data_IF_195127677168
#
_entry.id   IF_195127677168
#
_cell.length_a   1.000
_cell.length_b   1.000
_cell.length_c   1.000
_cell.angle_alpha   90.00
_cell.angle_beta   90.00
_cell.angle_gamma   90.00
#
_symmetry.space_group_name_H-M   'P 1'
#
loop_
_entity.id
_entity.type
_entity.pdbx_description
1 polymer ?
#
# COMPACT_ATOMS: atom_id res chain seq x y z
N UNK A 1 -8.05 10.57 -24.57
CA UNK A 1 -7.16 10.79 -23.09
C UNK A 1 -6.64 12.07 -23.42
N UNK A 2 -6.05 13.10 -23.92
CA UNK A 2 -5.98 14.34 -24.52
C UNK A 2 -7.00 15.15 -24.86
N UNK A 3 -8.07 14.78 -25.67
CA UNK A 3 -8.89 15.15 -26.06
C UNK A 3 -10.16 15.40 -25.11
N UNK A 4 -9.94 14.32 -24.18
CA UNK A 4 -11.02 13.89 -23.27
C UNK A 4 -10.74 15.00 -22.04
N UNK A 5 -9.81 15.16 -21.87
CA UNK A 5 -9.26 16.50 -21.12
C UNK A 5 -9.40 17.77 -21.17
N UNK A 6 -9.57 17.73 -22.68
CA UNK A 6 -9.49 19.35 -23.51
C UNK A 6 -11.27 19.58 -23.33
N UNK A 7 -11.92 18.45 -23.47
CA UNK A 7 -13.64 18.60 -23.27
C UNK A 7 -13.64 18.87 -21.95
N UNK A 8 -13.15 18.45 -21.04
CA UNK A 8 -13.81 18.37 -19.81
C UNK A 8 -13.07 19.62 -18.98
N UNK A 9 -12.03 20.22 -19.40
CA UNK A 9 -11.69 21.44 -19.01
C UNK A 9 -12.37 22.35 -19.63
N UNK A 10 -13.02 22.14 -20.57
CA UNK A 10 -14.27 23.42 -21.45
C UNK A 10 -15.63 23.83 -20.48
N UNK A 11 -15.76 22.37 -20.31
CA UNK A 11 -17.04 21.79 -19.34
C UNK A 11 -16.74 22.62 -18.05
N UNK A 12 -15.48 21.87 -17.28
CA UNK A 12 -15.36 23.13 -16.22
C UNK A 12 -15.20 24.20 -15.86
N UNK A 13 -14.93 24.75 -17.18
CA UNK A 13 -14.24 26.21 -17.33
C UNK A 13 -15.98 26.84 -16.74
N UNK A 14 -17.16 26.84 -17.58
CA UNK A 14 -18.21 26.84 -17.62
C UNK A 14 -18.80 26.89 -16.48
N UNK A 15 -18.75 25.37 -15.74
CA UNK A 15 -19.08 25.18 -14.18
C UNK A 15 -18.78 26.24 -13.16
N UNK A 16 -17.17 26.34 -13.40
CA UNK A 16 -16.46 27.19 -12.65
C UNK A 16 -17.13 28.58 -12.88
N UNK A 17 -17.46 29.02 -13.73
CA UNK A 17 -18.04 30.46 -13.82
C UNK A 17 -19.42 30.47 -13.39
N UNK A 18 -20.29 29.65 -12.78
CA UNK A 18 -21.36 29.46 -12.43
C UNK A 18 -21.08 29.25 -10.86
N UNK A 19 -20.16 28.17 -10.43
CA UNK A 19 -20.11 28.21 -8.88
C UNK A 19 -19.31 29.21 -8.26
N UNK A 20 -18.26 30.44 -9.10
CA UNK A 20 -18.02 31.30 -8.65
C UNK A 20 -19.42 32.08 -8.29
N UNK A 21 -19.99 32.61 -8.83
CA UNK A 21 -21.01 33.48 -9.38
C UNK A 21 -22.12 33.03 -8.02
N UNK A 22 -22.45 31.74 -7.66
CA UNK A 22 -23.17 30.78 -6.79
C UNK A 22 -22.81 30.82 -5.36
N UNK A 23 -21.24 30.67 -5.44
CA UNK A 23 -20.54 30.21 -4.08
C UNK A 23 -19.22 31.18 -3.66
N UNK A 24 -18.85 32.13 -4.60
CA UNK A 24 -18.05 33.24 -4.47
C UNK A 24 -16.47 32.26 -4.52
N UNK A 25 -15.65 33.54 -4.62
CA UNK A 25 -14.20 32.92 -5.41
C UNK A 25 -13.36 32.16 -4.29
N UNK A 26 -13.84 32.62 -2.97
CA UNK A 26 -13.42 31.85 -1.68
C UNK A 26 -12.93 30.30 -2.01
N UNK A 27 -14.34 30.21 -1.78
CA UNK A 27 -15.20 28.82 -2.04
C UNK A 27 -14.55 28.41 -3.12
N UNK A 28 -14.65 28.70 -4.70
CA UNK A 28 -14.15 27.65 -5.36
C UNK A 28 -12.84 28.03 -6.01
N UNK A 29 -11.86 28.44 -4.99
CA UNK A 29 -10.33 28.32 -5.14
C UNK A 29 -10.06 27.10 -5.27
N UNK A 30 -10.29 26.35 -4.60
CA UNK A 30 -9.26 24.84 -5.11
C UNK A 30 -10.22 24.22 -6.70
N UNK A 31 -11.93 24.62 -7.04
CA UNK A 31 -11.46 24.46 -8.47
C UNK A 31 -10.93 25.16 -9.54
N UNK A 32 -10.54 26.58 -9.17
CA UNK A 32 -9.80 27.63 -9.64
C UNK A 32 -8.66 26.83 -10.14
N UNK A 33 -8.11 26.45 -9.51
CA UNK A 33 -6.62 25.93 -9.19
C UNK A 33 -6.68 24.29 -10.20
N UNK A 34 -7.74 23.62 -10.08
CA UNK A 34 -7.94 22.67 -10.72
C UNK A 34 -7.93 22.68 -12.13
N UNK A 35 -9.02 24.08 -12.88
CA UNK A 35 -8.71 24.14 -13.97
C UNK A 35 -7.89 24.95 -14.62
N UNK A 36 -7.09 25.52 -13.53
CA UNK A 36 -5.62 25.90 -14.33
C UNK A 36 -4.46 25.10 -14.17
N UNK A 37 -4.69 23.99 -13.47
CA UNK A 37 -3.94 22.71 -13.67
C UNK A 37 -4.38 21.85 -14.99
N UNK A 38 -5.50 22.04 -15.18
CA UNK A 38 -5.82 21.06 -16.62
C UNK A 38 -5.25 22.10 -17.78
N UNK A 39 -5.65 23.47 -17.56
CA UNK A 39 -5.17 24.02 -18.99
C UNK A 39 -3.55 24.00 -19.00
N UNK A 40 -2.85 23.65 -17.85
CA UNK A 40 -1.22 23.90 -18.06
C UNK A 40 -0.75 22.23 -18.49
N UNK A 41 -1.61 21.33 -18.03
CA UNK A 41 -1.40 19.53 -18.46
C UNK A 41 -1.98 19.79 -19.80
N UNK A 42 -2.97 20.24 -20.53
CA UNK A 42 -3.16 20.31 -22.27
C UNK A 42 -2.12 21.30 -22.97
N UNK A 43 -1.68 22.11 -22.24
CA UNK A 43 -0.78 22.95 -22.93
C UNK A 43 0.87 22.45 -22.68
N UNK A 44 0.98 21.37 -21.99
CA UNK A 44 2.08 20.47 -22.02
C UNK A 44 2.01 19.27 -23.20
N UNK A 45 0.50 18.80 -23.27
CA UNK A 45 0.47 17.82 -24.36
C UNK A 45 0.49 18.42 -25.52
N UNK A 46 0.47 19.63 -26.18
CA UNK A 46 0.05 20.45 -27.23
C UNK A 46 2.06 20.44 -27.15
N UNK A 47 2.72 20.73 -26.46
CA UNK A 47 4.21 20.89 -26.86
C UNK A 47 4.65 19.80 -26.80
N UNK A 48 4.55 18.82 -26.32
CA UNK A 48 5.42 17.28 -26.47
C UNK A 48 4.58 16.65 -27.68
N UNK A 49 3.12 16.92 -28.18
CA UNK A 49 2.89 16.70 -29.61
C UNK A 49 3.35 17.17 -30.89
N UNK A 50 3.82 18.86 -30.40
CA UNK A 50 4.65 19.43 -31.33
C UNK A 50 5.91 18.92 -31.59
N UNK A 51 6.48 18.80 -30.43
CA UNK A 51 7.72 18.01 -30.58
C UNK A 51 7.72 16.61 -31.34
N UNK A 52 7.47 15.71 -31.05
CA UNK A 52 6.78 14.26 -31.48
C UNK A 52 6.41 14.44 -33.32
N UNK A 53 5.72 15.08 -32.89
CA UNK A 53 5.53 16.26 -35.21
C UNK A 53 6.86 16.40 -35.41
N UNK A 54 7.61 17.34 -34.81
CA UNK A 54 8.60 17.93 -35.37
C UNK A 54 9.60 17.09 -37.10
N UNK A 55 10.86 18.04 -37.03
CA UNK A 55 11.48 17.02 -38.24
C UNK A 55 12.77 16.40 -38.18
N UNK A 56 13.44 16.08 -36.17
CA UNK A 56 14.07 15.57 -35.90
C UNK A 56 13.55 14.58 -34.51
N UNK A 57 13.15 13.40 -34.94
CA UNK A 57 12.99 12.21 -34.58
C UNK A 57 13.69 11.81 -33.63
N UNK A 58 12.94 11.65 -32.08
CA UNK A 58 13.78 11.27 -31.02
C UNK A 58 13.58 9.73 -30.55
N UNK A 59 14.38 9.34 -29.67
CA UNK A 59 14.77 8.02 -29.43
C UNK A 59 13.76 7.32 -28.80
N UNK A 60 13.22 5.68 -28.91
CA UNK A 60 12.29 5.33 -28.78
C UNK A 60 11.91 5.61 -27.37
N UNK A 61 13.40 5.84 -26.13
CA UNK A 61 12.64 6.02 -24.88
C UNK A 61 12.47 7.11 -23.92
N UNK A 62 13.04 8.42 -24.99
CA UNK A 62 12.86 9.69 -24.86
C UNK A 62 10.93 9.75 -25.36
N UNK A 63 10.75 9.52 -26.94
CA UNK A 63 9.01 9.55 -26.83
C UNK A 63 8.57 8.64 -25.92
N UNK A 64 8.73 7.45 -25.31
CA UNK A 64 8.41 6.67 -24.25
C UNK A 64 8.34 7.77 -22.63
N UNK A 65 9.01 8.34 -22.31
CA UNK A 65 9.15 9.15 -21.19
C UNK A 65 8.31 10.52 -21.67
N UNK A 66 8.35 11.57 -22.67
CA UNK A 66 7.52 12.43 -23.06
C UNK A 66 5.94 11.79 -22.72
N UNK A 67 6.07 11.03 -22.99
CA UNK A 67 4.08 10.46 -23.75
C UNK A 67 3.32 9.78 -22.38
N UNK A 68 4.52 9.55 -21.41
CA UNK A 68 4.28 9.22 -19.87
C UNK A 68 4.11 10.52 -19.40
N UNK A 69 4.66 10.74 -19.33
CA UNK A 69 4.88 12.60 -18.89
C UNK A 69 3.38 13.57 -18.88
N UNK A 70 2.98 13.06 -20.35
CA UNK A 70 1.78 13.66 -20.81
C UNK A 70 0.42 12.88 -19.95
N UNK A 71 0.78 11.26 -19.81
CA UNK A 71 -0.33 10.97 -19.90
C UNK A 71 -0.85 11.16 -18.62
N UNK A 72 0.73 10.56 -17.57
CA UNK A 72 0.35 11.08 -15.79
C UNK A 72 -0.34 12.53 -15.84
N UNK A 73 0.10 13.50 -16.17
CA UNK A 73 -0.33 14.55 -16.14
C UNK A 73 -2.02 15.28 -16.81
N UNK A 74 -2.30 14.97 -17.52
CA UNK A 74 -3.51 14.70 -18.07
C UNK A 74 -4.12 13.89 -16.99
N UNK A 75 -3.95 12.46 -16.67
CA UNK A 75 -5.20 11.91 -15.55
C UNK A 75 -5.23 12.53 -14.42
N UNK A 76 -3.95 13.33 -13.82
CA UNK A 76 -3.75 13.83 -12.75
C UNK A 76 -5.17 14.95 -12.92
N UNK A 77 -5.03 15.37 -13.60
CA UNK A 77 -5.92 16.67 -13.85
C UNK A 77 -6.97 16.51 -14.10
N UNK A 78 -7.42 15.32 -14.88
CA UNK A 78 -8.74 14.66 -14.98
C UNK A 78 -9.49 14.61 -13.71
N UNK A 79 -8.53 13.68 -12.78
CA UNK A 79 -9.29 13.17 -11.31
C UNK A 79 -9.48 14.60 -10.43
N UNK A 80 -8.63 15.30 -10.85
CA UNK A 80 -9.12 16.71 -9.88
C UNK A 80 -9.92 17.30 -10.07
N UNK A 81 -10.06 17.73 -11.49
CA UNK A 81 -11.34 18.20 -12.08
C UNK A 81 -12.86 17.37 -11.40
N UNK A 82 -13.12 16.11 -11.65
CA UNK A 82 -13.88 15.39 -11.28
C UNK A 82 -14.18 15.47 -9.85
N UNK A 83 -13.28 15.26 -9.01
CA UNK A 83 -13.49 15.65 -7.50
C UNK A 83 -13.97 16.45 -7.45
N UNK A 84 -13.39 18.18 -7.98
CA UNK A 84 -13.98 19.31 -7.64
C UNK A 84 -15.53 19.04 -7.93
N UNK A 85 -15.74 18.79 -9.47
CA UNK A 85 -17.55 19.04 -9.89
C UNK A 85 -18.35 17.73 -8.71
N UNK A 86 -17.67 16.74 -8.63
CA UNK A 86 -18.94 16.42 -7.44
C UNK A 86 -19.00 17.25 -6.34
N UNK A 87 -17.70 17.37 -5.73
CA UNK A 87 -17.72 18.53 -4.63
C UNK A 87 -18.91 19.72 -4.78
N UNK A 88 -18.70 20.46 -5.74
CA UNK A 88 -19.77 21.28 -6.57
C UNK A 88 -21.15 20.86 -6.53
N UNK A 89 -21.25 19.73 -6.83
CA UNK A 89 -22.72 18.60 -7.15
C UNK A 89 -23.22 18.83 -5.41
N UNK A 90 -22.67 18.48 -4.83
CA UNK A 90 -22.61 18.00 -2.99
C UNK A 90 -23.17 19.42 -2.36
N UNK A 91 -22.77 20.57 -2.82
CA UNK A 91 -22.97 21.50 -2.59
C UNK A 91 -24.41 22.34 -3.04
N UNK A 92 -24.42 22.25 -4.45
CA UNK A 92 -26.14 22.59 -5.23
C UNK A 92 -26.93 21.39 -4.18
N UNK A 93 -26.63 20.40 -4.11
CA UNK A 93 -27.67 19.41 -3.51
C UNK A 93 -28.26 19.90 -2.27
N UNK A 94 -27.13 20.07 -1.37
CA UNK A 94 -27.44 20.59 0.02
C UNK A 94 -28.30 22.04 -0.35
N UNK A 95 -28.30 22.93 -1.14
CA UNK A 95 -28.66 24.20 -1.36
C UNK A 95 -30.26 24.04 -2.12
N UNK A 96 -30.27 22.70 -2.89
CA UNK A 96 -31.72 22.72 -3.30
C UNK A 96 -32.60 22.03 -2.32
N UNK A 97 -32.02 21.05 -1.14
CA UNK A 97 -32.74 20.19 -0.48
C UNK A 97 -32.44 21.01 1.21
N UNK A 98 -32.14 22.00 0.86
CA UNK A 98 -31.93 22.99 2.42
C UNK A 98 -33.35 23.19 3.51
N UNK A 99 -34.61 23.20 2.76
CA UNK A 99 -36.11 22.81 3.53
C UNK A 99 -35.84 21.66 4.61
N UNK A 100 -35.67 20.92 3.58
CA UNK A 100 -36.55 19.22 4.06
C UNK A 100 -35.11 19.19 4.80
N UNK A 101 -33.32 19.41 4.57
CA UNK A 101 -32.68 19.26 5.51
C UNK A 101 -32.68 19.92 6.94
N UNK A 102 -33.44 21.06 6.67
CA UNK A 102 -33.62 21.80 8.03
C UNK A 102 -34.23 21.50 8.79
N UNK A 103 -35.49 20.75 8.52
CA UNK A 103 -36.19 20.21 9.11
C UNK A 103 -35.76 19.03 9.65
N UNK A 104 -34.77 18.26 9.30
CA UNK A 104 -34.13 16.81 9.90
C UNK A 104 -33.09 17.25 11.12
N UNK A 105 -32.66 18.45 10.79
CA UNK A 105 -31.87 19.14 12.04
C UNK A 105 -32.82 19.63 13.25
N UNK A 106 -34.16 19.92 12.87
CA UNK A 106 -34.53 20.79 13.67
C UNK A 106 -35.16 19.26 15.26
N UNK A 107 -35.63 18.11 13.91
CA UNK A 107 -36.06 17.14 14.88
C UNK A 107 -35.30 16.67 15.76
N UNK A 108 -33.71 16.45 15.18
CA UNK A 108 -32.55 16.15 15.79
C UNK A 108 -32.59 16.40 17.05
N UNK A 109 -32.59 18.32 16.88
CA UNK A 109 -32.23 18.94 18.33
C UNK A 109 -33.27 18.65 19.09
N UNK A 110 -34.51 18.95 18.77
CA UNK A 110 -35.70 18.12 19.58
C UNK A 110 -35.48 16.87 20.59
N UNK A 111 -34.95 15.63 19.80
CA UNK A 111 -34.91 14.49 20.21
C UNK A 111 -33.75 14.40 21.23
N UNK A 112 -32.73 15.12 20.66
CA UNK A 112 -31.25 15.43 21.95
C UNK A 112 -31.65 16.50 23.12
N UNK A 113 -32.45 17.44 22.87
CA UNK A 113 -32.75 18.19 24.17
C UNK A 113 -33.63 17.46 24.94
N UNK A 114 -34.74 16.56 24.21
CA UNK A 114 -35.26 15.47 25.13
C UNK A 114 -34.21 14.36 25.97
N UNK A 115 -33.31 14.16 25.60
CA UNK A 115 -31.79 13.31 26.02
C UNK A 115 -31.18 14.02 27.46
N UNK A 116 -31.05 15.78 27.32
CA UNK A 116 -30.21 15.88 28.26
C UNK A 116 -30.57 15.77 29.50
N UNK A 117 -32.18 15.78 30.37
CA UNK A 117 -32.13 15.48 31.81
C UNK A 117 -32.35 13.99 32.02
N UNK A 118 -32.36 13.04 31.21
CA UNK A 118 -31.97 11.65 31.38
C UNK A 118 -30.74 11.75 31.65
N UNK A 119 -30.28 12.23 30.48
CA UNK A 119 -28.73 11.88 30.80
C UNK A 119 -27.69 12.71 31.76
N UNK A 120 -28.48 13.80 32.48
CA UNK A 120 -28.00 14.33 33.52
C UNK A 120 -28.18 13.78 35.06
N UNK A 121 -29.74 12.99 35.02
CA UNK A 121 -29.96 11.90 35.82
C UNK A 121 -29.17 10.74 35.71
N UNK A 122 -29.10 10.08 34.77
CA UNK A 122 -27.79 9.20 34.03
C UNK A 122 -26.12 9.49 35.32
N UNK A 123 -25.86 10.47 34.65
CA UNK A 123 -24.37 11.23 35.20
C UNK A 123 -24.47 11.50 36.93
N UNK A 124 -25.85 11.90 37.19
CA UNK A 124 -25.73 11.60 38.76
C UNK A 124 -26.25 10.45 39.45
N UNK A 125 -26.27 9.33 39.68
CA UNK A 125 -26.59 8.15 39.54
C UNK A 125 -25.14 7.49 39.43
N UNK A 126 -24.52 7.75 38.45
CA UNK A 126 -23.03 7.03 38.12
C UNK A 126 -21.86 7.76 38.92
N UNK A 127 -22.22 9.07 39.35
CA UNK A 127 -21.51 9.42 40.87
C UNK A 127 -21.78 8.90 42.05
N UNK A 128 -22.71 8.43 42.01
CA UNK A 128 -22.75 7.32 42.84
C UNK A 128 -22.06 5.73 43.25
N UNK A 129 -21.89 5.19 41.70
CA UNK A 129 -21.30 4.17 41.62
C UNK A 129 -19.76 4.22 41.17
N UNK A 130 -19.24 5.00 40.75
CA UNK A 130 -17.54 5.49 40.06
C UNK A 130 -16.79 6.35 41.57
N UNK A 131 -15.87 6.41 41.21
CA UNK A 131 -15.19 7.82 41.90
C UNK A 131 -15.11 8.57 41.07
N UNK A 132 -15.29 10.35 41.79
CA UNK A 132 -15.61 11.27 40.46
C UNK A 132 -13.70 11.39 39.53
N UNK A 133 -13.02 10.55 40.04
CA UNK A 133 -11.91 10.64 39.14
C UNK A 133 -12.03 10.24 37.53
N UNK A 134 -13.04 8.97 38.54
CA UNK A 134 -13.13 7.59 37.41
C UNK A 134 -14.51 8.64 36.03
N UNK A 135 -15.30 9.54 36.50
CA UNK A 135 -15.94 10.17 35.71
C UNK A 135 -15.61 11.43 35.14
N UNK A 136 -14.36 12.12 35.23
CA UNK A 136 -13.69 13.23 34.96
C UNK A 136 -13.85 13.42 33.41
N UNK A 137 -13.95 12.16 32.08
CA UNK A 137 -13.68 12.44 31.16
C UNK A 137 -15.78 12.80 30.54
N UNK A 138 -16.17 12.54 31.58
CA UNK A 138 -17.64 12.30 31.23
C UNK A 138 -18.60 13.18 31.99
N UNK A 139 -17.61 14.05 33.16
CA UNK A 139 -18.33 14.93 34.02
C UNK A 139 -19.03 16.14 33.73
N UNK A 140 -18.39 16.86 32.49
CA UNK A 140 -18.94 17.65 31.44
C UNK A 140 -19.49 17.78 29.96
N UNK A 141 -19.85 16.35 29.70
CA UNK A 141 -20.56 16.53 28.75
C UNK A 141 -21.63 16.33 28.36
N UNK A 142 -22.79 16.44 29.45
CA UNK A 142 -23.92 17.31 29.45
C UNK A 142 -24.21 18.61 29.81
N UNK A 143 -22.84 19.23 30.19
CA UNK A 143 -23.28 20.69 30.14
C UNK A 143 -22.54 21.22 28.41
N UNK A 144 -21.45 20.43 27.81
CA UNK A 144 -21.37 20.98 26.73
C UNK A 144 -21.78 20.59 25.98
N UNK A 145 -23.09 19.51 25.84
CA UNK A 145 -24.10 19.19 24.44
C UNK A 145 -25.52 20.16 24.75
N UNK A 146 -25.27 20.69 25.85
CA UNK A 146 -26.43 22.03 26.02
C UNK A 146 -25.98 23.13 25.26
N UNK A 147 -24.44 23.68 25.48
CA UNK A 147 -23.46 24.76 24.64
C UNK A 147 -23.62 24.03 23.04
N UNK A 148 -23.62 23.45 22.79
CA UNK A 148 -23.80 22.41 21.01
C UNK A 148 -25.04 22.53 21.12
N UNK A 149 -25.48 22.21 22.01
CA UNK A 149 -27.19 22.57 20.67
C UNK A 149 -27.79 23.88 20.93
N UNK A 150 -27.43 24.62 21.56
CA UNK A 150 -27.79 26.38 21.42
C UNK A 150 -26.96 26.58 20.65
N UNK A 151 -25.85 26.01 20.17
CA UNK A 151 -25.35 26.79 18.83
C UNK A 151 -25.77 26.31 17.34
N UNK A 152 -26.49 24.79 18.08
CA UNK A 152 -27.21 24.43 16.35
C UNK A 152 -28.19 25.01 16.52
N UNK A 153 -29.49 25.41 17.49
CA UNK A 153 -30.64 25.80 17.28
C UNK A 153 -30.71 27.50 16.48
N UNK A 154 -28.82 28.35 17.30
CA UNK A 154 -28.52 29.43 16.24
C UNK A 154 -28.59 29.10 14.94
N UNK A 155 -27.73 28.40 14.88
CA UNK A 155 -27.12 28.28 12.92
C UNK A 155 -28.67 27.34 12.45
N UNK A 156 -29.03 26.94 13.03
CA UNK A 156 -30.45 26.66 12.57
C UNK A 156 -31.45 27.97 11.89
N UNK A 157 -31.45 28.43 12.68
CA UNK A 157 -32.08 29.43 12.40
C UNK A 157 -31.80 30.64 11.19
N UNK A 158 -30.04 31.14 11.21
CA UNK A 158 -29.37 31.23 10.45
C UNK A 158 -29.90 30.98 9.06
N UNK A 159 -29.81 29.57 9.16
CA UNK A 159 -29.72 28.89 7.58
C UNK A 159 -31.60 28.71 7.34
N UNK A 160 -32.15 28.90 8.17
CA UNK A 160 -33.54 29.30 7.46
C UNK A 160 -33.67 30.69 6.93
N UNK A 161 -33.21 31.60 7.45
CA UNK A 161 -33.42 32.37 7.16
C UNK A 161 -32.23 33.12 5.85
N UNK A 162 -31.30 32.78 5.65
CA UNK A 162 -30.02 32.05 4.23
C UNK A 162 -31.02 31.79 3.42
N UNK A 163 -31.81 30.44 3.72
CA UNK A 163 -32.23 29.54 2.78
C UNK A 163 -33.79 30.39 2.42
N UNK A 164 -34.46 31.53 2.75
CA UNK A 164 -35.56 32.58 2.38
C UNK A 164 -35.00 33.31 1.71
N UNK A 165 -33.68 34.34 2.22
CA UNK A 165 -33.22 35.26 1.07
C UNK A 165 -32.28 34.77 0.12
N UNK A 166 -32.42 33.37 -0.33
CA UNK A 166 -32.19 33.10 -1.76
C UNK A 166 -31.60 33.94 -2.68
N UNK A 167 -30.39 35.19 -2.83
CA UNK A 167 -30.40 35.73 -3.38
C UNK A 167 -29.09 35.57 -4.58
N UNK A 168 -28.60 35.34 -5.11
CA UNK A 168 -27.28 34.78 -5.98
C UNK A 168 -25.97 35.09 -5.26
N UNK A 169 -25.18 34.45 -4.48
CA UNK A 169 -24.05 34.92 -3.47
C UNK A 169 -24.37 35.00 -2.15
N UNK A 170 -24.87 34.08 -1.97
CA UNK A 170 -25.42 33.99 -0.26
C UNK A 170 -25.70 32.68 -0.39
N UNK A 171 -25.29 31.74 -0.64
CA UNK A 171 -25.40 29.90 -1.05
C UNK A 171 -24.38 29.49 0.05
N UNK A 172 -23.33 30.68 0.16
CA UNK A 172 -22.09 29.82 1.34
C UNK A 172 -22.50 29.99 2.70
N UNK A 173 -23.20 31.16 3.15
CA UNK A 173 -23.80 31.31 4.38
C UNK A 173 -24.74 30.15 4.67
N UNK A 174 -25.79 29.72 3.48
CA UNK A 174 -26.49 28.65 3.76
C UNK A 174 -25.95 27.32 4.55
N UNK A 175 -25.12 27.19 3.56
CA UNK A 175 -24.10 25.64 3.25
C UNK A 175 -23.27 25.68 5.17
N UNK A 176 -22.71 26.82 5.41
CA UNK A 176 -22.22 26.84 6.92
C UNK A 176 -22.69 26.60 7.54
N UNK A 177 -23.80 27.58 7.69
CA UNK A 177 -24.97 27.36 8.90
C UNK A 177 -25.57 25.82 9.11
N UNK A 178 -25.69 25.25 7.84
CA UNK A 178 -26.28 24.04 7.74
C UNK A 178 -25.43 22.75 8.18
N UNK A 179 -24.29 22.64 7.91
CA UNK A 179 -22.80 22.08 7.83
C UNK A 179 -22.24 22.08 9.52
N UNK A 180 -22.21 23.80 9.93
CA UNK A 180 -22.38 24.06 11.65
C UNK A 180 -23.56 23.21 12.52
N UNK A 181 -24.65 23.50 12.07
CA UNK A 181 -25.61 22.74 13.04
C UNK A 181 -25.41 21.58 12.54
N UNK A 182 -25.40 20.38 11.97
CA UNK A 182 -24.97 19.11 12.04
C UNK A 182 -24.08 18.98 12.47
N UNK A 183 -22.62 19.51 12.51
CA UNK A 183 -21.43 19.42 13.24
C UNK A 183 -21.68 19.35 14.99
N UNK A 184 -22.50 20.70 15.16
CA UNK A 184 -23.01 21.10 16.67
C UNK A 184 -24.06 19.33 17.42
N UNK A 185 -24.84 19.18 16.63
CA UNK A 185 -25.86 18.50 16.44
C UNK A 185 -24.95 16.56 16.68
N UNK A 186 -24.44 16.70 15.68
CA UNK A 186 -23.52 15.14 15.79
C UNK A 186 -22.42 15.00 17.32
N UNK A 187 -22.20 16.63 17.49
CA UNK A 187 -21.06 16.55 18.77
C UNK A 187 -21.91 16.27 19.85
N UNK A 188 -23.05 17.05 20.04
CA UNK A 188 -24.41 17.09 20.94
C UNK A 188 -24.32 15.64 21.32
N UNK A 189 -24.61 14.55 20.29
CA UNK A 189 -25.25 13.11 20.17
C UNK A 189 -24.02 12.68 20.89
N UNK A 190 -23.07 12.44 20.31
CA UNK A 190 -21.84 12.02 21.20
C UNK A 190 -21.37 12.00 22.14
N UNK A 191 -21.39 13.15 22.71
CA UNK A 191 -21.29 13.65 24.81
C UNK A 191 -22.49 13.25 25.04
N UNK A 192 -24.01 12.81 24.73
CA UNK A 192 -24.47 12.31 25.36
C UNK A 192 -24.64 10.51 25.40
N UNK A 193 -24.23 10.50 24.54
CA UNK A 193 -24.10 8.61 24.40
C UNK A 193 -22.92 8.21 25.09
N UNK A 194 -21.65 9.11 25.24
CA UNK A 194 -20.41 8.88 26.14
C UNK A 194 -21.25 8.84 27.48
N UNK A 195 -22.35 9.83 27.79
CA UNK A 195 -22.61 9.12 29.22
C UNK A 195 -23.57 8.32 29.44
N UNK A 196 -23.89 7.73 28.35
CA UNK A 196 -25.24 6.96 28.19
C UNK A 196 -24.07 5.20 28.66
N UNK A 197 -22.77 5.36 28.35
CA UNK A 197 -22.25 4.42 27.75
C UNK A 197 -21.47 4.24 28.99
N UNK A 198 -21.15 5.61 29.76
CA UNK A 198 -19.91 5.24 30.42
C UNK A 198 -19.57 4.30 31.83
N UNK A 199 -21.03 3.81 31.92
CA UNK A 199 -21.26 2.78 32.92
C UNK A 199 -20.27 1.18 32.31
N UNK A 200 -20.77 0.82 31.13
CA UNK A 200 -20.52 0.09 30.69
C UNK A 200 -19.00 0.10 30.25
N UNK A 201 -18.19 1.12 29.64
CA UNK A 201 -17.10 1.29 29.08
C UNK A 201 -16.18 1.77 30.32
N UNK A 202 -16.90 1.97 31.82
CA UNK A 202 -15.76 2.15 32.83
C UNK A 202 -15.58 0.58 33.28
N UNK A 203 -16.56 -0.24 33.53
CA UNK A 203 -16.73 -1.35 33.89
C UNK A 203 -15.82 -1.88 32.93
N UNK A 204 -15.84 -2.14 31.55
CA UNK A 204 -14.80 -2.84 30.42
C UNK A 204 -13.60 -2.69 31.02
N UNK A 205 -13.06 -0.93 31.07
CA UNK A 205 -11.83 -0.47 31.25
C UNK A 205 -11.14 -1.59 32.77
N UNK A 206 -12.29 -1.33 33.78
CA UNK A 206 -11.44 -2.30 35.43
C UNK A 206 -11.32 -3.23 34.74
N UNK A 207 -11.92 -3.78 34.25
CA UNK A 207 -11.42 -5.72 33.82
C UNK A 207 -10.57 -5.78 32.90
N UNK A 208 -10.81 -5.08 32.06
CA UNK A 208 -9.84 -5.13 30.87
C UNK A 208 -8.28 -5.13 31.53
N UNK A 209 -7.95 -3.83 31.80
CA UNK A 209 -6.84 -2.70 32.16
C UNK A 209 -5.91 -4.08 32.83
N UNK A 210 -6.18 -5.08 32.99
CA UNK A 210 -4.86 -5.67 34.39
C UNK A 210 -3.63 -6.75 32.85
N UNK A 211 -5.11 -7.39 31.88
CA UNK A 211 -4.54 -8.17 30.83
C UNK A 211 -4.18 -7.05 29.74
N UNK A 212 -4.25 -5.88 29.65
CA UNK A 212 -3.44 -5.05 28.70
C UNK A 212 -2.36 -4.61 29.00
N UNK A 213 -1.78 -4.26 30.46
CA UNK A 213 -1.14 -4.19 31.23
C UNK A 213 -0.16 -5.29 30.99
N UNK A 214 -0.30 -6.55 31.10
CA UNK A 214 0.59 -7.78 30.78
C UNK A 214 0.79 -8.04 28.84
N UNK A 215 0.14 -7.50 28.63
CA UNK A 215 0.31 -7.37 26.93
C UNK A 215 1.62 -6.39 26.67
N UNK A 216 1.12 -5.20 27.15
CA UNK A 216 2.16 -3.98 26.94
C UNK A 216 3.46 -4.17 27.31
N UNK A 217 3.46 -4.66 28.66
CA UNK A 217 4.85 -5.50 29.65
C UNK A 217 5.33 -6.19 28.35
N UNK A 218 4.70 -7.34 27.87
CA UNK A 218 5.40 -8.37 26.75
C UNK A 218 5.74 -8.01 25.64
N UNK A 219 5.03 -6.75 24.89
CA UNK A 219 5.68 -5.94 24.17
C UNK A 219 6.85 -5.31 24.43
N UNK A 220 6.87 -4.40 25.31
CA UNK A 220 7.98 -4.05 26.31
C UNK A 220 9.38 -4.64 26.14
N UNK A 221 9.28 -5.94 26.84
CA UNK A 221 10.24 -7.19 26.34
C UNK A 221 10.77 -7.49 25.85
N UNK A 222 10.00 -7.51 24.29
CA UNK A 222 10.21 -8.01 22.98
C UNK A 222 11.06 -6.82 22.33
N UNK A 223 10.63 -5.64 22.50
CA UNK A 223 11.34 -4.47 22.05
C UNK A 223 12.61 -4.24 22.84
N UNK A 224 12.61 -4.59 24.02
CA UNK A 224 14.14 -4.77 24.69
C UNK A 224 15.25 -5.73 24.16
N UNK A 225 14.55 -7.03 23.89
CA UNK A 225 15.64 -8.00 23.20
C UNK A 225 15.97 -7.01 21.70
N UNK A 226 15.23 -7.01 21.03
CA UNK A 226 15.46 -6.58 19.60
C UNK A 226 16.08 -5.11 20.36
N UNK A 227 15.77 -4.91 20.96
CA UNK A 227 17.13 -3.27 20.75
C UNK A 227 18.60 -3.84 21.35
N UNK A 228 18.37 -4.66 22.00
CA UNK A 228 19.85 -5.23 22.52
C UNK A 228 20.68 -5.84 21.47
N UNK A 229 19.94 -6.50 20.16
CA UNK A 229 20.24 -7.20 18.94
C UNK A 229 20.69 -6.22 17.94
N UNK A 230 19.57 -4.73 17.81
CA UNK A 230 20.21 -4.28 17.09
C UNK A 230 20.57 -2.78 17.36
N UNK A 231 21.91 -2.56 18.23
CA UNK A 231 21.84 -1.22 18.43
C UNK A 231 23.05 -0.70 17.80
N UNK A 232 23.09 -1.26 16.56
CA UNK A 232 24.31 -1.02 15.34
C UNK A 232 23.85 -0.90 14.18
N UNK A 233 22.78 -1.14 13.85
CA UNK A 233 21.98 -1.63 12.19
C UNK A 233 20.73 -1.13 11.93
N UNK A 234 20.07 -0.96 12.28
CA UNK A 234 18.38 -0.39 11.85
C UNK A 234 18.01 0.80 11.80
N UNK A 235 17.48 1.34 10.72
CA UNK A 235 16.95 3.09 10.39
C UNK A 235 15.67 2.83 11.75
N UNK A 236 15.19 1.88 12.39
CA UNK A 236 13.48 1.92 12.96
C UNK A 236 13.50 1.45 14.09
N UNK A 237 15.01 1.40 14.82
CA UNK A 237 15.69 1.36 15.92
C UNK A 237 15.14 2.62 16.86
N UNK A 238 15.64 4.04 16.23
CA UNK A 238 14.95 5.07 17.22
C UNK A 238 13.08 4.85 17.84
N UNK A 239 12.46 4.83 16.47
CA UNK A 239 10.89 4.74 16.81
C UNK A 239 11.03 3.74 17.71
N UNK A 240 11.23 2.12 17.55
CA UNK A 240 10.79 1.07 18.27
C UNK A 240 11.62 1.39 19.93
N UNK A 241 12.34 2.54 20.28
CA UNK A 241 13.10 2.77 21.58
C UNK A 241 12.34 3.83 22.30
N UNK A 242 11.85 4.69 20.98
CA UNK A 242 10.52 6.09 21.44
C UNK A 242 8.84 4.87 21.79
N UNK A 243 8.79 4.33 21.17
CA UNK A 243 7.54 3.60 21.31
C UNK A 243 7.41 2.30 22.75
N UNK A 244 8.39 2.31 23.03
CA UNK A 244 8.62 1.31 23.88
C UNK A 244 8.82 2.12 25.39
N UNK A 245 9.64 3.31 25.41
CA UNK A 245 9.63 4.51 26.32
C UNK A 245 7.77 4.80 26.52
N UNK A 246 7.58 4.87 25.67
CA UNK A 246 5.61 5.42 25.39
C UNK A 246 4.52 4.99 26.19
N UNK A 247 4.81 3.35 25.68
CA UNK A 247 4.48 1.64 26.44
C UNK A 247 4.75 2.07 28.16
N UNK A 248 6.13 2.12 28.49
CA UNK A 248 6.52 2.16 29.74
C UNK A 248 5.54 2.95 30.69
N UNK A 249 5.76 4.43 30.01
CA UNK A 249 5.49 5.34 30.65
C UNK A 249 3.43 5.11 30.93
N UNK A 250 2.82 4.57 29.91
CA UNK A 250 1.40 4.31 29.91
C UNK A 250 0.85 2.54 31.22
N UNK A 251 1.86 2.09 31.16
CA UNK A 251 1.90 0.95 31.72
C UNK A 251 2.45 1.88 33.68
N UNK A 252 3.42 2.97 33.63
CA UNK A 252 3.29 3.10 34.75
C UNK A 252 2.01 3.77 35.39
N UNK A 253 1.48 4.92 34.08
CA UNK A 253 0.36 5.46 34.56
C UNK A 253 -0.76 4.79 34.64
N UNK A 254 -1.20 3.67 34.56
CA UNK A 254 -2.04 2.58 34.55
C UNK A 254 -2.21 1.90 35.81
N UNK A 255 -0.82 1.35 36.45
CA UNK A 255 -0.40 1.24 37.52
C UNK A 255 -0.57 1.77 38.63
N UNK A 256 -0.28 3.11 38.92
CA UNK A 256 -0.68 4.50 39.31
C UNK A 256 -1.95 4.91 39.98
N UNK A 257 -2.87 5.33 38.82
CA UNK A 257 -3.81 6.10 38.29
C UNK A 257 -4.88 5.12 37.89
N UNK A 258 -4.71 4.28 36.87
CA UNK A 258 -5.75 3.07 36.98
C UNK A 258 -7.34 2.92 37.45
N UNK A 259 -6.94 3.44 39.10
CA UNK A 259 -7.94 2.62 39.72
C UNK A 259 -8.73 4.28 39.38
N UNK A 260 -8.20 5.16 39.20
CA UNK A 260 -8.76 6.55 39.36
C UNK A 260 -9.33 6.95 38.21
N UNK A 261 -8.48 6.91 37.40
CA UNK A 261 -8.93 7.39 35.83
C UNK A 261 -8.89 5.87 34.58
N UNK A 262 -9.66 5.06 35.43
CA UNK A 262 -9.56 3.84 34.28
C UNK A 262 -9.75 3.67 32.64
N UNK A 263 -10.43 4.70 32.44
CA UNK A 263 -11.29 4.93 30.93
C UNK A 263 -9.90 6.00 30.32
N UNK A 264 -9.32 6.87 31.03
CA UNK A 264 -7.93 7.62 30.34
C UNK A 264 -6.55 6.83 30.49
N UNK A 265 -6.44 5.47 31.67
CA UNK A 265 -5.40 4.61 31.39
C UNK A 265 -5.62 3.87 30.46
N UNK A 266 -6.97 3.22 30.02
CA UNK A 266 -7.23 2.04 28.86
C UNK A 266 -6.57 2.99 28.04
N UNK A 267 -7.47 3.93 27.66
CA UNK A 267 -6.77 4.27 26.40
C UNK A 267 -5.55 5.17 25.85
N UNK A 268 -5.10 5.50 26.95
CA UNK A 268 -3.44 6.19 26.72
C UNK A 268 -2.02 4.12 26.34
N UNK A 269 -2.64 3.42 27.16
CA UNK A 269 -2.00 1.91 26.90
C UNK A 269 -2.36 0.95 25.74
N UNK A 270 -3.71 0.83 25.66
CA UNK A 270 -4.01 0.82 24.29
C UNK A 270 -3.32 1.90 23.16
N UNK A 271 -3.27 2.91 23.36
CA UNK A 271 -2.53 3.47 21.98
C UNK A 271 -1.01 3.04 21.82
N UNK A 272 -0.58 3.36 23.16
CA UNK A 272 1.02 2.77 22.92
C UNK A 272 1.53 1.60 23.06
N UNK A 273 0.32 0.70 23.50
CA UNK A 273 0.64 -1.11 22.97
C UNK A 273 0.35 -1.02 21.22
N UNK A 274 -0.58 -0.18 20.94
CA UNK A 274 -0.75 -0.53 19.00
C UNK A 274 0.39 0.25 18.56
N UNK A 275 1.02 1.20 19.01
CA UNK A 275 2.05 1.82 18.55
C UNK A 275 3.33 1.22 18.41
N UNK A 276 3.53 0.66 19.67
CA UNK A 276 4.39 -0.36 20.06
C UNK A 276 5.00 -1.85 19.49
N UNK A 277 3.22 -2.47 18.89
CA UNK A 277 3.01 -3.46 17.98
C UNK A 277 3.36 -3.27 16.61
N UNK A 278 3.14 -2.11 15.82
CA UNK A 278 3.91 -1.66 14.95
C UNK A 278 4.79 -1.63 14.19
N UNK A 279 5.59 -0.82 15.50
CA UNK A 279 6.75 -0.58 15.73
C UNK A 279 7.78 -2.10 15.34
N UNK A 280 7.17 -2.88 16.10
CA UNK A 280 7.63 -4.39 16.11
C UNK A 280 7.16 -5.21 14.98
N UNK A 281 6.02 -4.79 14.57
CA UNK A 281 6.11 -5.48 12.75
C UNK A 281 6.72 -5.12 11.96
N UNK A 282 6.88 -3.72 12.16
CA UNK A 282 8.01 -2.87 10.59
C UNK A 282 9.22 -3.75 10.90
N UNK A 283 9.85 -3.54 12.46
CA UNK A 283 10.74 -4.62 12.50
C UNK A 283 11.46 -6.30 11.78
N UNK A 284 9.76 -6.89 12.53
CA UNK A 284 9.91 -8.34 12.19
C UNK A 284 9.42 -8.31 10.64
N UNK A 285 9.29 -7.53 10.02
CA UNK A 285 8.66 -7.79 8.55
C UNK A 285 10.63 -7.46 7.82
N UNK A 286 11.09 -6.37 8.28
CA UNK A 286 12.92 -6.17 7.78
C UNK A 286 13.60 -7.27 8.12
N UNK A 287 13.36 -8.06 9.03
CA UNK A 287 13.86 -9.07 9.57
C UNK A 287 13.79 -10.36 8.13
N UNK A 288 11.70 -10.31 7.87
CA UNK A 288 11.85 -11.71 7.41
C UNK A 288 12.35 -11.47 5.92
N UNK A 289 11.91 -9.68 5.49
CA UNK A 289 12.72 -9.49 4.33
C UNK A 289 14.22 -9.77 3.87
N UNK A 290 15.00 -9.42 4.76
CA UNK A 290 16.15 -9.88 4.87
C UNK A 290 16.64 -11.20 4.58
N UNK A 291 15.68 -11.75 5.89
CA UNK A 291 16.43 -13.34 5.32
C UNK A 291 15.67 -14.05 4.05
N UNK A 292 14.43 -13.28 3.55
CA UNK A 292 14.21 -13.73 2.22
C UNK A 292 14.96 -13.37 1.27
N UNK A 293 15.80 -12.60 1.01
CA UNK A 293 16.85 -11.94 0.16
C UNK A 293 18.09 -12.89 0.50
N UNK A 294 18.49 -12.72 1.57
CA UNK A 294 19.64 -14.31 2.31
C UNK A 294 19.61 -15.38 1.52
N UNK A 295 18.37 -15.78 1.60
CA UNK A 295 18.50 -17.42 1.20
C UNK A 295 18.03 -17.16 -0.45
N UNK A 296 17.40 -16.76 -1.15
CA UNK A 296 17.58 -16.56 -2.39
C UNK A 296 18.61 -16.20 -3.08
N UNK A 297 19.88 -15.50 -2.14
CA UNK A 297 21.46 -15.74 -3.00
C UNK A 297 21.87 -16.49 -2.46
N UNK A 298 21.79 -17.07 -1.58
CA UNK A 298 22.62 -18.27 -1.13
C UNK A 298 22.39 -19.81 -2.31
N UNK A 299 20.59 -19.38 -2.73
CA UNK A 299 20.41 -20.40 -4.02
C UNK A 299 20.65 -19.87 -5.20
N UNK A 300 20.93 -18.92 -5.59
CA UNK A 300 21.39 -18.29 -7.15
C UNK A 300 22.82 -18.36 -7.12
N UNK A 301 23.82 -18.48 -5.95
CA UNK A 301 24.91 -18.58 -5.89
C UNK A 301 25.51 -20.19 -5.73
N UNK A 302 25.07 -20.90 -5.56
CA UNK A 302 24.97 -22.43 -5.56
C UNK A 302 24.54 -22.98 -7.01
N UNK A 303 23.73 -22.43 -7.70
CA UNK A 303 23.43 -22.63 -8.40
C UNK A 303 24.15 -22.23 -9.71
N UNK A 304 24.49 -20.95 -9.44
CA UNK A 304 25.88 -20.39 -10.45
C UNK A 304 26.91 -20.99 -10.47
N UNK A 305 27.70 -21.29 -9.22
CA UNK A 305 29.07 -21.95 -8.98
C UNK A 305 29.12 -23.94 -9.51
N UNK A 306 27.96 -24.08 -9.16
CA UNK A 306 27.56 -25.88 -9.79
C UNK A 306 27.31 -25.66 -11.36
N UNK A 307 27.08 -24.89 -12.15
CA UNK A 307 27.09 -24.65 -13.41
C UNK A 307 28.18 -24.49 -13.88
N UNK A 308 29.05 -22.66 -13.41
CA UNK A 308 30.27 -22.60 -14.21
C UNK A 308 31.22 -23.73 -13.97
N UNK A 309 31.54 -24.50 -12.78
CA UNK A 309 32.17 -25.42 -12.65
C UNK A 309 32.21 -26.79 -13.35
N UNK A 310 30.93 -26.86 -13.64
CA UNK A 310 30.36 -28.30 -14.92
C UNK A 310 30.64 -27.96 -16.60
N UNK A 311 30.67 -26.91 -16.46
CA UNK A 311 31.00 -26.17 -18.00
C UNK A 311 32.45 -25.85 -18.19
N UNK A 312 32.96 -25.50 -17.09
CA UNK A 312 34.51 -25.37 -16.71
C UNK A 312 35.55 -26.62 -17.19
N UNK A 313 34.80 -27.47 -16.40
CA UNK A 313 35.48 -28.87 -16.10
C UNK A 313 35.40 -29.74 -17.89
N UNK A 314 34.34 -29.25 -18.63
CA UNK A 314 33.72 -29.95 -19.81
C UNK A 314 34.07 -28.73 -21.05
N UNK A 315 34.55 -27.89 -20.76
CA UNK A 315 35.22 -27.30 -21.92
C UNK A 315 36.84 -27.64 -21.98
N UNK A 316 37.36 -27.53 -20.47
CA UNK A 316 39.17 -28.31 -20.58
C UNK A 316 39.01 -29.46 -20.65
N UNK A 317 38.45 -30.46 -20.28
CA UNK A 317 38.40 -31.66 -21.07
C UNK A 317 38.36 -31.87 -22.75
N UNK A 318 38.39 -30.86 -22.96
CA UNK A 318 37.70 -30.73 -24.70
C UNK A 318 38.78 -29.38 -25.63
N UNK A 319 39.38 -28.95 -24.97
CA UNK A 319 39.82 -27.96 -25.82
C UNK A 319 40.13 -27.82 -26.93
N UNK A 320 41.01 -29.14 -27.84
CA UNK A 320 40.97 -29.51 -29.11
C UNK A 320 39.71 -28.99 -30.13
N UNK A 321 38.52 -29.11 -29.70
CA UNK A 321 37.40 -29.32 -30.23
C UNK A 321 35.95 -27.71 -30.09
N UNK A 322 36.53 -27.53 -28.82
CA UNK A 322 35.40 -26.31 -28.38
C UNK A 322 36.05 -24.87 -28.62
N UNK A 323 35.08 -23.90 -29.39
CA UNK A 323 35.87 -23.08 -30.35
C UNK A 323 35.61 -21.73 -29.21
N UNK A 324 36.25 -20.54 -29.61
CA UNK A 324 36.57 -19.59 -28.31
C UNK A 324 34.97 -18.51 -28.07
N UNK A 325 34.20 -18.80 -28.63
CA UNK A 325 32.75 -17.98 -28.02
C UNK A 325 32.19 -19.19 -26.82
N UNK A 326 32.68 -20.52 -26.71
CA UNK A 326 31.60 -20.84 -25.49
C UNK A 326 33.08 -20.38 -24.13
N UNK A 327 34.43 -20.44 -24.28
CA UNK A 327 35.23 -20.03 -23.57
C UNK A 327 35.08 -18.79 -23.09
N UNK A 328 34.86 -17.48 -24.07
CA UNK A 328 34.16 -16.04 -23.79
C UNK A 328 33.38 -16.13 -22.83
N UNK A 329 32.23 -17.26 -22.79
CA UNK A 329 31.49 -16.87 -22.06
C UNK A 329 31.06 -17.50 -20.91
N UNK A 330 32.04 -18.65 -20.52
CA UNK A 330 32.27 -18.92 -19.26
C UNK A 330 33.24 -17.94 -18.46
N UNK A 331 34.61 -17.43 -19.22
CA UNK A 331 35.12 -16.18 -18.45
C UNK A 331 34.15 -15.22 -18.07
N UNK A 332 33.33 -14.56 -18.72
CA UNK A 332 32.38 -13.69 -18.41
C UNK A 332 31.21 -14.72 -17.47
N UNK A 333 31.15 -15.53 -17.29
CA UNK A 333 30.19 -16.15 -16.22
C UNK A 333 31.14 -16.11 -15.05
N UNK A 334 32.37 -16.40 -14.83
CA UNK A 334 32.88 -16.43 -13.90
C UNK A 334 33.31 -15.22 -13.46
N UNK A 335 33.34 -14.10 -13.93
CA UNK A 335 33.67 -12.78 -13.34
C UNK A 335 32.57 -12.21 -13.06
N UNK A 336 30.65 -12.42 -13.64
CA UNK A 336 30.03 -12.59 -12.56
C UNK A 336 29.49 -13.19 -11.40
N UNK A 337 30.47 -14.45 -11.17
CA UNK A 337 30.43 -15.42 -9.98
C UNK A 337 31.11 -14.58 -8.97
N UNK A 338 32.22 -13.66 -9.62
CA UNK A 338 32.84 -13.12 -8.54
C UNK A 338 32.20 -11.90 -8.06
N UNK A 339 32.08 -10.92 -9.13
CA UNK A 339 30.63 -10.30 -9.03
C UNK A 339 29.85 -10.06 -7.45
N UNK A 340 29.04 -11.07 -7.86
CA UNK A 340 28.29 -11.70 -6.71
C UNK A 340 28.66 -12.00 -5.65
N UNK A 341 29.85 -12.50 -5.17
CA UNK A 341 30.37 -12.40 -4.34
C UNK A 341 30.91 -11.14 -3.44
N UNK A 342 31.69 -10.20 -4.10
CA UNK A 342 31.53 -8.67 -3.91
C UNK A 342 31.08 -7.80 -3.37
N UNK A 343 29.73 -8.11 -4.08
CA UNK A 343 28.53 -7.10 -3.50
C UNK A 343 27.35 -8.11 -2.58
N UNK A 344 27.80 -9.22 -2.19
CA UNK A 344 27.36 -9.80 -0.66
C UNK A 344 26.91 -8.84 0.37
N UNK A 345 28.02 -8.28 0.54
CA UNK A 345 27.88 -7.51 1.84
C UNK A 345 27.50 -5.92 1.40
N UNK A 346 27.50 -5.18 0.02
CA UNK A 346 27.06 -3.99 0.16
C UNK A 346 25.66 -4.04 -0.86
N UNK A 347 25.12 -4.85 -1.65
CA UNK A 347 23.66 -4.61 -1.94
C UNK A 347 23.53 -6.53 -2.71
N UNK A 348 22.41 -7.03 -1.84
CA UNK A 348 22.38 -8.54 -2.21
C UNK A 348 21.52 -8.52 -3.27
N UNK A 349 20.80 -7.68 -3.60
CA UNK A 349 19.84 -7.59 -4.66
C UNK A 349 20.75 -8.24 -6.12
N UNK A 350 21.90 -6.69 -6.17
CA UNK A 350 22.64 -6.90 -7.15
C UNK A 350 23.59 -7.62 -7.27
N UNK A 351 23.53 -8.52 -6.07
CA UNK A 351 24.55 -9.88 -5.93
C UNK A 351 23.79 -11.00 -6.05
N UNK A 352 22.49 -10.90 -6.25
CA UNK A 352 21.86 -11.96 -6.95
C UNK A 352 21.45 -12.05 -8.62
N UNK A 353 21.78 -10.70 -9.10
CA UNK A 353 21.41 -10.00 -10.08
C UNK A 353 22.71 -10.69 -11.04
N UNK A 354 23.93 -10.83 -10.56
CA UNK A 354 25.05 -11.19 -10.94
C UNK A 354 25.43 -12.44 -10.83
N UNK A 355 24.49 -13.22 -9.93
CA UNK A 355 24.52 -14.66 -9.86
C UNK A 355 23.97 -15.65 -10.80
N UNK A 356 21.92 -14.69 -11.17
CA UNK A 356 21.79 -15.18 -12.39
C UNK A 356 22.16 -15.24 -13.41
N UNK A 357 22.99 -13.75 -13.57
CA UNK A 357 23.77 -13.49 -15.06
C UNK A 357 24.62 -14.67 -15.03
N UNK A 358 25.49 -15.35 -13.92
CA UNK A 358 26.44 -15.86 -13.77
C UNK A 358 25.88 -17.23 -14.78
N UNK A 359 24.81 -17.87 -14.24
CA UNK A 359 24.19 -18.98 -14.32
C UNK A 359 23.25 -19.38 -15.90
N UNK A 360 22.93 -17.74 -16.42
CA UNK A 360 23.03 -17.61 -17.74
C UNK A 360 23.91 -17.75 -19.08
N UNK A 361 25.13 -17.54 -18.51
CA UNK A 361 26.03 -17.45 -19.64
C UNK A 361 27.04 -18.44 -19.63
N UNK A 362 26.81 -19.61 -17.98
CA UNK A 362 27.23 -20.59 -18.57
C UNK A 362 26.26 -21.54 -19.06
N UNK A 363 25.07 -21.66 -18.79
CA UNK A 363 24.20 -22.34 -19.94
C UNK A 363 24.49 -22.01 -21.41
N UNK A 364 24.73 -20.67 -21.78
CA UNK A 364 25.25 -20.64 -23.18
C UNK A 364 26.25 -21.12 -23.47
N UNK A 365 27.44 -20.99 -22.80
CA UNK A 365 28.73 -21.77 -22.75
C UNK A 365 28.18 -23.19 -23.20
N UNK A 366 27.28 -23.78 -22.16
CA UNK A 366 27.35 -25.03 -22.11
C UNK A 366 26.60 -25.42 -24.05
N UNK A 367 25.51 -24.72 -24.25
CA UNK A 367 25.19 -25.33 -25.38
C UNK A 367 26.03 -24.78 -26.81
N UNK A 368 26.71 -23.52 -26.67
CA UNK A 368 27.86 -23.68 -27.67
C UNK A 368 29.26 -24.79 -28.03
N UNK A 369 29.75 -24.97 -26.62
CA UNK A 369 30.64 -26.01 -25.94
C UNK A 369 30.01 -27.57 -27.05
N UNK A 370 28.28 -27.70 -26.83
CA UNK A 370 27.65 -28.92 -27.26
C UNK A 370 27.49 -29.08 -28.69
N UNK A 371 27.49 -27.94 -29.39
CA UNK A 371 27.72 -27.28 -30.59
C UNK A 371 28.43 -27.58 -31.12
N UNK A 372 29.72 -27.53 -30.84
CA UNK A 372 31.19 -27.63 -31.40
C UNK A 372 31.80 -28.85 -31.09
N UNK A 373 31.42 -29.80 -30.23
CA UNK A 373 31.38 -31.04 -30.20
C UNK A 373 30.86 -31.92 -31.16
N UNK A 374 29.45 -31.36 -31.26
CA UNK A 374 28.48 -31.90 -32.55
C UNK A 374 28.79 -32.03 -33.98
N UNK A 375 29.62 -30.11 -34.23
CA UNK A 375 30.40 -30.09 -35.44
C UNK A 375 31.40 -30.75 -35.61
N UNK A 376 32.20 -31.16 -34.27
CA UNK A 376 33.91 -31.60 -34.88
C UNK A 376 33.45 -33.24 -35.17
N UNK A 377 32.17 -33.79 -34.57
CA UNK A 377 31.85 -35.12 -34.80
C UNK A 377 31.96 -35.45 -36.21
N UNK A 378 30.72 -34.36 -37.10
CA UNK A 378 30.14 -34.75 -38.18
C UNK A 378 31.54 -34.57 -38.76
N UNK A 379 32.43 -33.40 -38.75
CA UNK A 379 33.48 -33.29 -39.79
C UNK A 379 34.75 -34.74 -39.52
N UNK A 380 34.77 -35.20 -38.34
CA UNK A 380 35.56 -36.43 -38.17
C UNK A 380 35.02 -37.62 -39.04
N UNK A 381 33.49 -38.12 -38.76
CA UNK A 381 32.89 -38.85 -39.63
C UNK A 381 32.68 -38.86 -40.58
N UNK A 382 32.75 -37.55 -41.45
CA UNK A 382 32.57 -37.24 -43.03
C UNK A 382 34.14 -37.34 -43.90
N UNK A 383 35.06 -37.21 -42.64
CA UNK A 383 36.50 -37.97 -43.47
C UNK A 383 36.96 -39.11 -43.28
N UNK A 384 36.16 -40.26 -42.47
CA UNK A 384 36.14 -41.62 -42.21
C UNK A 384 35.40 -42.64 -43.59
N UNK A 385 35.69 -42.49 -44.82
CA UNK A 385 34.92 -42.68 -46.36
C UNK A 385 36.38 -43.52 -46.87
N UNK A 386 37.29 -44.41 -46.26
CA UNK A 386 37.59 -45.59 -46.70
C UNK A 386 38.51 -46.32 -46.34
N UNK A 387 37.74 -47.38 -45.72
CA UNK A 387 38.68 -48.78 -44.90
C UNK A 387 39.57 -48.39 -43.77
N UNK A 388 39.02 -49.32 -42.59
CA UNK A 388 39.79 -49.81 -42.15
C UNK A 388 38.72 -50.14 -41.11
N UNK A 389 38.41 -51.59 -40.67
CA UNK A 389 37.70 -52.14 -39.82
C UNK A 389 38.64 -52.37 -38.70
N UNK A 390 38.48 -52.46 -37.16
CA UNK A 390 38.74 -53.26 -36.08
C UNK A 390 40.37 -52.93 -35.72
N UNK A 391 40.40 -52.12 -34.57
CA UNK A 391 41.08 -52.41 -33.30
C UNK A 391 41.43 -51.24 -32.19
N UNK A 392 40.28 -51.46 -31.18
CA UNK A 392 41.69 -51.49 -29.86
C UNK A 392 42.11 -50.12 -29.44
N UNK A 393 41.44 -49.66 -28.28
CA UNK A 393 41.16 -49.85 -27.13
C UNK A 393 40.79 -48.99 -26.28
N UNK A 394 39.82 -49.51 -25.01
CA UNK A 394 39.83 -48.44 -23.72
C UNK A 394 38.73 -48.61 -22.75
N UNK A 395 38.03 -49.68 -22.56
CA UNK A 395 36.84 -49.45 -21.73
C UNK A 395 37.12 -49.89 -20.47
N UNK A 396 37.50 -48.91 -19.11
CA UNK A 396 37.19 -49.59 -18.40
C UNK A 396 36.16 -49.29 -17.48
N UNK A 397 35.41 -50.79 -17.64
CA UNK A 397 34.13 -51.26 -17.05
C UNK A 397 34.59 -51.18 -15.75
N UNK A 398 33.73 -50.61 -14.26
CA UNK A 398 33.99 -50.69 -13.58
C UNK A 398 32.28 -50.73 -12.73
N UNK A 399 31.79 -51.63 -13.22
CA UNK A 399 30.59 -52.04 -11.89
C UNK A 399 30.85 -52.58 -10.46
N UNK A 400 30.17 -52.26 -9.42
CA UNK A 400 29.61 -53.30 -8.28
C UNK A 400 30.11 -52.37 -6.81
N UNK A 401 28.32 -51.54 -6.90
CA UNK A 401 27.40 -51.78 -6.07
C UNK A 401 26.23 -51.17 -6.11
N UNK A 402 25.45 -52.11 -6.39
CA UNK A 402 23.58 -52.04 -6.04
C UNK A 402 23.28 -51.39 -4.81
N UNK A 403 22.30 -50.73 -4.76
CA UNK A 403 21.18 -50.98 -3.82
C UNK A 403 20.93 -49.59 -3.26
N UNK A 404 19.50 -49.18 -3.82
CA UNK A 404 18.09 -48.48 -2.98
C UNK A 404 18.19 -47.31 -3.46
N UNK A 405 16.36 -47.17 -4.05
CA UNK A 405 15.49 -46.68 -3.90
C UNK A 405 15.90 -45.35 -4.69
N UNK A 406 15.16 -45.43 -5.93
CA UNK A 406 13.32 -44.89 -5.81
C UNK A 406 13.29 -43.38 -6.04
N UNK A 407 12.60 -42.85 -7.18
CA UNK A 407 11.66 -41.91 -7.81
C UNK A 407 11.93 -41.07 -8.52
N UNK A 408 11.81 -41.03 -9.79
CA UNK A 408 11.93 -40.56 -10.86
C UNK A 408 11.50 -38.88 -11.00
N UNK A 409 12.35 -38.42 -11.92
CA UNK A 409 11.92 -36.79 -12.29
C UNK A 409 12.09 -36.70 -13.82
N UNK A 410 10.94 -36.70 -14.46
CA UNK A 410 10.39 -36.58 -15.53
C UNK A 410 11.01 -35.28 -16.24
N UNK A 411 11.28 -35.09 -17.96
CA UNK A 411 11.75 -34.46 -18.69
C UNK A 411 10.79 -32.72 -18.57
N UNK A 412 11.35 -31.97 -18.82
CA UNK A 412 10.69 -30.84 -18.68
C UNK A 412 10.80 -29.86 -20.34
N UNK A 413 9.70 -29.77 -20.92
CA UNK A 413 9.06 -29.22 -22.23
C UNK A 413 8.91 -27.44 -21.87
N UNK A 414 9.65 -26.62 -22.61
CA UNK A 414 9.15 -25.58 -22.18
C UNK A 414 7.70 -25.21 -22.47
N UNK A 415 7.38 -24.09 -21.86
CA UNK A 415 5.87 -23.76 -22.06
C UNK A 415 5.66 -21.96 -21.57
N UNK A 416 5.59 -21.32 -22.73
CA UNK A 416 4.94 -20.21 -23.17
C UNK A 416 3.68 -19.65 -22.23
N UNK A 417 4.15 -18.33 -22.01
CA UNK A 417 3.25 -17.06 -21.42
C UNK A 417 1.52 -17.69 -22.42
N UNK A 418 0.42 -17.65 -21.95
CA UNK A 418 -0.89 -17.39 -22.73
C UNK A 418 -1.87 -17.58 -22.18
N UNK A 419 -2.64 -17.18 -21.19
CA UNK A 419 -4.34 -17.00 -21.99
C UNK A 419 -5.47 -18.25 -21.22
N UNK A 420 -6.23 -17.59 -19.68
CA UNK A 420 -7.48 -17.59 -19.39
C UNK A 420 -8.16 -18.68 -19.34
N UNK A 421 -9.38 -18.54 -18.68
CA UNK A 421 -9.58 -19.63 -17.80
C UNK A 421 -11.39 -20.26 -17.99
N UNK A 422 -11.35 -21.26 -17.34
CA UNK A 422 -12.68 -21.98 -17.26
C UNK A 422 -12.45 -23.68 -17.30
N UNK A 423 -13.42 -24.47 -16.24
CA UNK A 423 -14.62 -24.04 -15.52
C UNK A 423 -15.04 -25.27 -14.88
N UNK A 424 -16.22 -25.12 -14.63
CA UNK A 424 -17.47 -26.29 -14.38
C UNK A 424 -17.47 -26.48 -12.64
N UNK A 425 -18.56 -26.28 -12.06
CA UNK A 425 -19.26 -27.08 -10.84
C UNK A 425 -20.77 -26.69 -11.51
N UNK A 426 -21.74 -27.15 -11.76
CA UNK A 426 -23.08 -27.71 -11.67
C UNK A 426 -24.22 -26.69 -12.16
N UNK A 427 -24.84 -27.01 -13.22
CA UNK A 427 -26.38 -27.54 -12.67
C UNK A 427 -27.50 -26.37 -12.56
N UNK A 428 -28.45 -26.43 -13.48
CA UNK A 428 -29.82 -25.98 -13.57
C UNK A 428 -29.98 -24.58 -14.32
N UNK A 429 -30.54 -24.97 -15.47
CA UNK A 429 -32.08 -24.49 -15.52
C UNK A 429 -32.76 -23.45 -15.62
N UNK A 430 -32.86 -23.00 -16.92
CA UNK A 430 -34.14 -21.85 -17.34
C UNK A 430 -33.99 -20.43 -16.89
N UNK A 431 -34.73 -19.40 -17.95
CA UNK A 431 -35.00 -19.37 -19.14
C UNK A 431 -35.30 -17.60 -18.89
N UNK A 432 -35.54 -17.55 -20.09
CA UNK A 432 -36.09 -16.19 -20.49
C UNK A 432 -36.17 -14.33 -20.42
N UNK A 433 -35.94 -14.32 -21.74
CA UNK A 433 -36.24 -12.75 -21.90
C UNK A 433 -35.67 -11.32 -21.99
N UNK A 434 -35.47 -10.71 -22.60
CA UNK A 434 -34.06 -9.37 -23.17
C UNK A 434 -35.32 -8.16 -23.04
N UNK A 435 -34.52 -6.88 -23.51
CA UNK A 435 -35.42 -5.41 -23.78
C UNK A 435 -35.46 -5.15 -22.47
N UNK A 436 -34.69 -3.41 -21.90
CA UNK A 436 -34.72 -2.56 -22.37
C UNK A 436 -33.25 -1.81 -22.61
#
# INVERSE_FOLDING_TARGET
MVVEVDNAARTSSNELDVAVAEFGEERTRPFTEAVVNAKAALAQAFTVRQQLDDGTPETPEQRRELLTRVIVSAARADRELESQREAFEQLRDLVINAPSRLDGLTQQYVELTARIDPAAQRLAELRHEFDPAALTSVSGNVAAAKERLEFADRNIGLAREAAVRAVSGQQTALVDAVRAAEAALGQARSLLDAVDNAAADIRHSIDGLPSLIGDAQAGIARADELLKEQKAKSAHGGELSAARDAAGRAVDYARGSGATDPLGAFAQLTRADADLNRALATIAEERASAERLRRSYQQALFTAESRVRAVSDYIDTRRGTIGPEARTRVAEATRHLQAARDEEATDMAEAIAHANTASTLAAQAQSLANDDVRAAQQVYAGRGGSDMGAMVGGLILGDLLGGGMRGGFGGWTPTSYGGSPGGSSGGGLMGGGGRF
#
